data_IF_306505219001
#
_entry.id   IF_306505219001
#
_cell.length_a   1.000
_cell.length_b   1.000
_cell.length_c   1.000
_cell.angle_alpha   90.00
_cell.angle_beta   90.00
_cell.angle_gamma   90.00
#
_symmetry.space_group_name_H-M   'P 1'
#
loop_
_entity.id
_entity.type
_entity.pdbx_description
1 polymer ?
#
# COMPACT_ATOMS: atom_id res chain seq x y z
N UNK A 1 2.03 2.39 -2.76
CA UNK A 1 1.94 3.80 -1.89
C UNK A 1 1.89 4.10 -0.17
N UNK A 2 2.50 5.10 -0.04
CA UNK A 2 2.63 5.43 1.74
C UNK A 2 1.94 6.86 1.75
N UNK A 3 0.46 6.30 2.14
CA UNK A 3 -0.73 7.66 2.37
C UNK A 3 -0.83 7.27 4.00
N UNK A 4 -2.04 8.55 4.23
CA UNK A 4 -2.36 8.04 5.76
C UNK A 4 -1.54 9.17 6.83
N UNK A 5 -1.51 9.42 8.23
CA UNK A 5 -0.64 9.74 8.88
C UNK A 5 -0.69 11.77 8.63
N UNK A 6 0.03 12.15 8.43
CA UNK A 6 0.81 13.31 7.60
C UNK A 6 -0.10 13.46 6.47
N UNK A 7 0.05 12.80 5.43
CA UNK A 7 -0.54 12.45 3.84
C UNK A 7 -1.53 12.31 3.22
N UNK A 8 -2.54 13.51 3.73
CA UNK A 8 -3.94 13.08 3.13
C UNK A 8 -4.18 13.35 2.05
N UNK A 9 -4.91 11.99 1.29
CA UNK A 9 -5.34 12.14 -0.29
C UNK A 9 -7.06 12.63 0.22
N UNK A 10 -7.44 14.10 0.11
CA UNK A 10 -8.98 15.14 0.05
C UNK A 10 -10.07 13.58 -0.82
N UNK A 11 -9.71 13.27 -1.60
CA UNK A 11 -10.79 12.40 -2.64
C UNK A 11 -10.90 11.65 -1.87
N UNK A 12 -10.19 10.73 -1.12
CA UNK A 12 -10.31 9.21 -0.41
C UNK A 12 -11.52 9.24 0.97
N UNK A 13 -11.44 10.57 1.64
CA UNK A 13 -12.39 11.03 2.28
C UNK A 13 -12.06 9.86 3.72
N UNK A 14 -10.84 9.74 4.23
CA UNK A 14 -10.44 8.85 5.19
C UNK A 14 -11.09 9.53 6.45
N UNK A 15 -11.73 8.54 6.98
CA UNK A 15 -12.09 8.73 8.33
C UNK A 15 -11.15 9.68 9.62
N UNK A 16 -11.25 10.84 10.74
CA UNK A 16 -10.51 11.03 11.10
C UNK A 16 -10.11 9.94 12.10
N UNK A 17 -8.51 10.16 12.34
CA UNK A 17 -8.45 8.90 13.51
C UNK A 17 -7.32 10.40 14.64
N UNK A 18 -7.56 9.41 16.01
CA UNK A 18 -6.96 10.33 16.81
C UNK A 18 -5.12 10.28 17.04
N UNK A 19 -4.89 9.35 16.19
CA UNK A 19 -3.32 9.07 16.00
C UNK A 19 -3.27 8.65 14.48
N UNK A 20 -3.04 9.33 13.54
CA UNK A 20 -2.95 9.26 12.42
C UNK A 20 -1.79 8.30 12.28
N UNK A 21 -0.13 8.70 12.96
CA UNK A 21 0.89 7.69 12.62
C UNK A 21 0.56 6.41 13.20
N UNK A 22 -0.02 6.13 13.83
CA UNK A 22 -0.35 4.53 14.44
C UNK A 22 -1.56 3.80 13.89
N UNK A 23 -2.27 4.70 13.34
CA UNK A 23 -3.83 4.31 12.85
C UNK A 23 -3.55 3.61 11.03
N UNK A 24 -4.63 3.92 10.35
CA UNK A 24 -4.87 3.62 9.18
C UNK A 24 -4.03 3.86 7.96
N UNK A 25 -2.74 3.52 7.28
CA UNK A 25 -1.61 3.69 7.12
C UNK A 25 -1.39 3.00 5.92
N UNK A 26 -0.90 3.53 4.35
CA UNK A 26 0.30 2.88 3.52
C UNK A 26 0.05 1.29 3.39
N UNK A 27 0.86 0.07 3.65
CA UNK A 27 0.34 -0.87 3.64
C UNK A 27 -1.20 -1.36 3.96
N UNK A 28 -1.50 -0.91 4.96
CA UNK A 28 -3.06 -1.32 5.78
C UNK A 28 -3.86 -1.21 5.15
N UNK A 29 -3.77 -0.10 4.35
CA UNK A 29 -4.83 0.86 3.29
C UNK A 29 -4.87 -0.09 2.26
N UNK A 30 -3.91 -0.59 1.66
CA UNK A 30 -3.84 -1.12 -0.05
C UNK A 30 -4.07 -2.53 0.18
N UNK A 31 -4.02 -3.55 1.43
CA UNK A 31 -4.48 -4.58 2.43
C UNK A 31 -6.14 -4.55 2.51
N UNK A 32 -6.70 -3.67 3.09
CA UNK A 32 -7.79 -3.55 3.18
C UNK A 32 -8.67 -3.07 1.85
N UNK A 33 -8.27 -2.28 0.70
CA UNK A 33 -8.43 -1.39 -0.27
C UNK A 33 -8.00 -2.98 -1.71
N UNK A 34 -7.74 -4.09 -1.81
CA UNK A 34 -6.96 -4.65 -2.80
C UNK A 34 -7.20 -3.82 -4.18
N UNK A 35 -7.50 -3.44 -4.66
CA UNK A 35 -7.72 -3.03 -5.82
C UNK A 35 -6.66 -1.59 -6.16
N UNK A 36 -6.78 -0.72 -4.98
CA UNK A 36 -5.51 0.23 -5.02
C UNK A 36 -4.15 -0.90 -5.07
N UNK A 37 -3.96 -1.31 -3.88
CA UNK A 37 -2.78 -2.63 -4.51
C UNK A 37 -2.56 -3.41 -5.70
N UNK A 38 -4.03 -3.38 -6.20
CA UNK A 38 -3.80 -4.05 -7.80
C UNK A 38 -3.46 -3.43 -8.46
N UNK A 39 -3.83 -2.74 -8.66
CA UNK A 39 -3.42 -1.30 -9.92
C UNK A 39 -2.32 -0.88 -9.71
N UNK A 40 -1.54 -0.78 -8.59
CA UNK A 40 0.09 -0.47 -8.07
C UNK A 40 0.63 -1.16 -8.70
N UNK A 41 0.61 -2.95 -8.56
CA UNK A 41 1.55 -3.69 -8.49
C UNK A 41 1.62 -4.17 -9.95
N UNK A 42 0.22 -3.92 -10.62
CA UNK A 42 0.14 -4.40 -12.05
C UNK A 42 0.80 -2.44 -12.88
N UNK A 43 0.71 -1.93 -12.47
CA UNK A 43 1.29 -0.80 -12.85
C UNK A 43 2.95 -1.11 -13.25
N UNK A 44 3.35 -1.09 -12.18
CA UNK A 44 4.57 -1.41 -11.72
C UNK A 44 5.08 -2.75 -12.14
N UNK A 45 4.75 -3.87 -12.35
CA UNK A 45 4.84 -4.50 -13.31
C UNK A 45 4.92 -4.68 -14.69
N UNK A 46 4.68 -3.97 -14.87
CA UNK A 46 4.33 -3.41 -16.39
C UNK A 46 5.39 -2.76 -16.54
N UNK A 47 5.52 -1.66 -15.80
CA UNK A 47 6.76 -0.70 -15.94
C UNK A 47 8.12 -1.16 -16.39
N UNK A 48 8.61 -2.30 -15.26
CA UNK A 48 9.16 -3.28 -15.53
C UNK A 48 9.73 -3.91 -16.65
N UNK A 49 9.16 -3.80 -17.72
CA UNK A 49 9.51 -4.30 -18.92
C UNK A 49 10.43 -3.58 -19.44
N UNK A 50 10.05 -2.17 -18.82
CA UNK A 50 11.40 -0.58 -19.49
C UNK A 50 12.42 -0.91 -18.50
N UNK A 51 12.94 -1.26 -18.05
CA UNK A 51 14.30 -1.19 -17.18
C UNK A 51 14.03 -1.95 -15.40
N UNK A 52 15.03 -2.03 -14.98
CA UNK A 52 15.36 -3.12 -13.78
C UNK A 52 14.23 -2.27 -12.27
N UNK A 53 13.46 -2.60 -11.77
CA UNK A 53 12.51 -2.03 -10.81
C UNK A 53 12.13 -3.08 -9.77
N UNK A 54 12.14 -2.37 -8.30
CA UNK A 54 12.25 -3.09 -7.22
C UNK A 54 11.25 -2.56 -6.80
N UNK A 55 10.28 -3.44 -5.73
CA UNK A 55 9.21 -3.31 -4.74
C UNK A 55 9.03 -2.74 -3.79
N UNK A 56 8.87 -2.44 -2.64
CA UNK A 56 8.82 -2.24 -1.48
C UNK A 56 7.71 -1.97 -0.68
N UNK A 57 7.65 -2.31 0.10
CA UNK A 57 6.37 -2.13 0.41
C UNK A 57 6.47 -1.52 2.01
N UNK A 58 5.95 -0.42 2.68
CA UNK A 58 5.89 0.35 3.89
C UNK A 58 5.18 -0.14 4.67
N UNK A 59 5.29 0.37 6.49
CA UNK A 59 4.54 0.00 7.38
C UNK A 59 4.22 -1.33 7.68
N UNK A 60 5.17 -2.23 6.91
CA UNK A 60 5.38 -3.95 7.45
C UNK A 60 5.62 -4.00 8.90
N UNK A 61 5.01 -4.49 9.42
CA UNK A 61 5.06 -4.94 10.89
C UNK A 61 4.88 -6.90 11.00
N UNK A 62 4.66 -7.56 9.93
CA UNK A 62 4.53 -9.09 10.40
C UNK A 62 4.99 -9.53 9.01
N UNK A 63 5.47 -11.50 9.12
CA UNK A 63 5.52 -11.83 8.40
C UNK A 63 4.76 -12.24 7.28
N UNK A 64 3.47 -12.48 7.86
CA UNK A 64 2.13 -12.85 7.19
C UNK A 64 1.70 -11.58 6.82
N UNK A 65 1.86 -10.39 6.33
CA UNK A 65 1.65 -9.57 5.58
C UNK A 65 2.72 -9.56 4.37
N UNK A 66 4.41 -9.33 4.69
CA UNK A 66 4.70 -9.76 3.79
C UNK A 66 4.29 -11.28 2.71
N UNK A 67 4.25 -12.28 3.65
CA UNK A 67 3.38 -13.22 2.81
C UNK A 67 2.44 -13.06 1.76
N UNK A 68 1.28 -12.35 2.69
CA UNK A 68 -0.14 -12.09 1.33
C UNK A 68 0.54 -10.77 0.48
N UNK A 69 1.05 -10.12 0.70
CA UNK A 69 1.73 -9.42 -0.38
C UNK A 69 2.60 -9.84 -1.46
N UNK A 70 3.01 -11.34 -1.63
CA UNK A 70 3.58 -11.74 -1.93
C UNK A 70 3.07 -13.14 -3.08
N UNK A 71 2.06 -12.94 -2.60
CA UNK A 71 1.00 -14.49 -2.78
C UNK A 71 0.36 -13.78 -4.34
N UNK A 72 0.35 -14.90 -5.08
CA UNK A 72 -0.37 -15.08 -6.47
C UNK A 72 -1.67 -15.33 -6.30
N UNK A 73 -3.13 -14.91 -6.54
CA UNK A 73 -3.72 -15.55 -7.14
C UNK A 73 -4.47 -15.99 -8.18
#
# INVERSE_FOLDING_TARGET
MDIGGDKELPYMNFPKEENPFLGWRAVRIAMDRKEILRDQVRAILRASAFGKLRIMFPMIISVEEVRALRKRD
#
